data_IF_407315080895
#
_entry.id   IF_407315080895
#
_cell.length_a   1.000
_cell.length_b   1.000
_cell.length_c   1.000
_cell.angle_alpha   90.00
_cell.angle_beta   90.00
_cell.angle_gamma   90.00
#
_symmetry.space_group_name_H-M   'P 1'
#
loop_
_entity.id
_entity.type
_entity.pdbx_description
1 polymer ?
#
# COMPACT_ATOMS: atom_id res chain seq x y z
N UNK A 1 -24.11 -32.02 40.33
CA UNK A 1 -22.47 -33.25 40.42
C UNK A 1 -21.45 -31.60 40.35
N UNK A 2 -20.28 -32.06 40.75
CA UNK A 2 -19.54 -30.74 40.89
C UNK A 2 -19.05 -30.66 39.74
N UNK A 3 -17.64 -31.78 39.55
CA UNK A 3 -17.00 -32.12 38.13
C UNK A 3 -16.96 -33.52 37.58
N UNK A 4 -16.03 -33.30 36.71
CA UNK A 4 -15.44 -34.80 37.35
C UNK A 4 -14.17 -34.88 37.26
N UNK A 5 -13.42 -33.50 37.82
CA UNK A 5 -12.00 -33.82 38.42
C UNK A 5 -11.87 -33.06 39.77
N UNK A 6 -13.15 -33.09 40.31
CA UNK A 6 -13.38 -32.61 41.68
C UNK A 6 -14.36 -32.66 42.13
N UNK A 7 -14.54 -33.64 43.60
CA UNK A 7 -15.69 -33.98 44.27
C UNK A 7 -16.71 -32.78 44.87
N UNK A 8 -15.18 -32.41 45.67
CA UNK A 8 -16.05 -30.55 46.20
C UNK A 8 -14.94 -29.40 46.51
N UNK A 9 -15.31 -28.56 46.91
CA UNK A 9 -14.40 -27.53 46.67
C UNK A 9 -13.41 -28.10 47.68
N UNK A 10 -12.04 -27.40 47.09
CA UNK A 10 -10.33 -27.38 47.64
C UNK A 10 -10.19 -27.12 48.47
N UNK A 11 -10.85 -25.79 48.59
CA UNK A 11 -10.86 -24.64 49.75
C UNK A 11 -11.86 -24.72 50.71
N UNK A 12 -13.18 -25.29 51.11
CA UNK A 12 -14.04 -25.20 52.13
C UNK A 12 -14.98 -26.83 52.31
N UNK A 13 -14.39 -27.86 50.94
CA UNK A 13 -14.39 -29.19 51.68
C UNK A 13 -15.96 -29.71 51.06
N UNK A 14 -17.26 -28.10 50.59
CA UNK A 14 -18.45 -28.19 50.22
C UNK A 14 -18.85 -28.89 48.91
N UNK A 15 -19.38 -29.81 49.23
CA UNK A 15 -20.05 -30.47 47.67
C UNK A 15 -21.44 -29.39 47.22
N UNK A 16 -22.25 -29.04 48.23
CA UNK A 16 -23.70 -28.25 48.18
C UNK A 16 -23.53 -27.13 47.78
N UNK A 17 -22.76 -26.20 47.47
CA UNK A 17 -22.70 -25.34 46.22
C UNK A 17 -22.47 -25.15 45.27
N UNK A 18 -22.23 -24.91 44.26
CA UNK A 18 -22.22 -25.02 42.20
C UNK A 18 -20.80 -25.32 42.51
N UNK A 19 -19.96 -25.87 41.80
CA UNK A 19 -18.43 -25.65 41.32
C UNK A 19 -18.81 -24.66 40.12
N UNK A 20 -17.69 -23.67 40.35
CA UNK A 20 -17.45 -22.48 38.97
C UNK A 20 -16.15 -22.68 38.54
N UNK A 21 -14.89 -22.66 38.83
CA UNK A 21 -13.84 -23.26 38.41
C UNK A 21 -12.59 -23.77 39.30
N UNK A 22 -11.87 -23.67 38.53
CA UNK A 22 -10.46 -24.24 39.45
C UNK A 22 -10.50 -24.94 40.99
N UNK A 23 -11.62 -25.71 40.90
CA UNK A 23 -11.76 -26.91 41.77
C UNK A 23 -12.51 -26.07 43.36
N UNK A 24 -13.02 -25.02 43.02
CA UNK A 24 -13.64 -23.70 44.00
C UNK A 24 -14.98 -23.76 43.61
N UNK A 25 -15.77 -23.81 44.72
CA UNK A 25 -18.06 -23.51 44.78
C UNK A 25 -17.40 -21.76 44.75
N UNK A 26 -18.96 -21.58 44.26
CA UNK A 26 -18.94 -20.12 43.81
C UNK A 26 -18.62 -19.39 45.14
N UNK A 27 -18.79 -19.33 46.43
CA UNK A 27 -18.38 -18.26 47.19
C UNK A 27 -16.92 -18.47 48.00
N UNK A 28 -15.97 -19.64 47.24
CA UNK A 28 -14.90 -19.53 47.32
C UNK A 28 -13.99 -19.06 46.19
N UNK A 29 -14.80 -19.61 45.17
CA UNK A 29 -14.33 -18.24 43.92
C UNK A 29 -14.35 -16.95 43.96
N UNK A 30 -15.67 -16.27 44.33
CA UNK A 30 -15.66 -15.06 44.24
C UNK A 30 -14.89 -14.53 45.20
N UNK A 31 -14.88 -14.74 46.62
CA UNK A 31 -13.79 -14.46 47.50
C UNK A 31 -12.41 -14.41 46.77
N UNK A 32 -12.14 -15.54 46.33
CA UNK A 32 -10.46 -15.31 45.73
C UNK A 32 -10.29 -14.17 44.54
N UNK A 33 -11.68 -14.25 43.88
CA UNK A 33 -11.00 -12.89 42.43
C UNK A 33 -11.11 -11.32 43.25
N UNK A 34 -12.06 -11.58 44.11
CA UNK A 34 -12.53 -9.90 44.70
C UNK A 34 -10.70 -9.76 45.84
N UNK A 35 -10.20 -11.12 46.50
CA UNK A 35 -9.22 -10.69 46.83
C UNK A 35 -8.13 -10.45 46.06
N UNK A 36 -8.09 -10.94 44.79
CA UNK A 36 -6.97 -11.03 43.78
C UNK A 36 -7.12 -9.19 42.57
N UNK A 37 -8.49 -8.93 42.87
CA UNK A 37 -8.63 -7.71 42.40
C UNK A 37 -8.53 -6.69 43.18
N UNK A 38 -9.07 -6.39 44.83
CA UNK A 38 -8.39 -5.45 45.86
C UNK A 38 -7.14 -5.75 45.69
N UNK A 39 -5.97 -6.52 45.47
CA UNK A 39 -4.52 -6.52 46.23
C UNK A 39 -3.77 -5.93 44.35
N UNK A 40 -3.94 -5.99 43.20
CA UNK A 40 -3.77 -5.56 42.03
C UNK A 40 -4.59 -3.73 41.69
N UNK A 41 -5.55 -3.38 42.87
CA UNK A 41 -6.28 -2.26 42.64
C UNK A 41 -5.40 -1.77 43.90
N UNK A 42 -5.21 -1.81 44.76
CA UNK A 42 -4.54 -0.61 45.83
C UNK A 42 -3.22 -0.64 45.13
N UNK A 43 -2.51 -1.25 44.40
CA UNK A 43 -0.43 -1.18 44.43
C UNK A 43 -0.61 0.09 43.10
N UNK A 44 -1.95 -0.13 42.20
CA UNK A 44 -1.38 1.12 40.92
C UNK A 44 -2.28 2.05 41.33
N UNK A 45 -3.20 2.78 41.95
CA UNK A 45 -4.08 3.94 41.81
C UNK A 45 -3.06 5.25 42.06
N UNK A 46 -2.27 5.45 43.29
CA UNK A 46 -1.87 6.28 43.90
C UNK A 46 -0.40 6.78 42.76
N UNK A 47 0.17 5.82 42.25
CA UNK A 47 1.16 6.60 41.63
C UNK A 47 1.18 6.73 39.81
N UNK A 48 0.00 6.11 39.46
CA UNK A 48 -0.53 6.78 38.14
C UNK A 48 -0.89 8.00 37.91
N UNK A 49 -1.59 8.21 39.14
CA UNK A 49 -2.49 9.93 39.08
C UNK A 49 -1.47 10.69 39.16
N UNK A 50 -0.53 10.47 40.36
CA UNK A 50 0.71 11.81 40.43
C UNK A 50 1.50 11.85 39.14
N UNK A 51 1.69 10.35 38.22
CA UNK A 51 2.26 10.78 37.69
C UNK A 51 2.43 10.74 36.00
N UNK A 52 0.89 10.76 36.14
CA UNK A 52 0.33 11.31 34.66
C UNK A 52 -0.53 12.65 34.91
N UNK A 53 0.63 13.72 34.51
CA UNK A 53 -0.15 15.38 34.52
C UNK A 53 -0.78 15.59 33.49
N UNK A 54 -1.35 16.69 33.36
CA UNK A 54 -1.77 16.98 31.73
C UNK A 54 -0.67 17.59 31.29
N UNK A 55 0.59 18.01 31.78
CA UNK A 55 1.88 18.33 30.55
C UNK A 55 2.13 17.21 29.95
N UNK A 56 2.27 16.68 31.49
CA UNK A 56 3.87 15.32 30.64
C UNK A 56 2.58 13.71 29.94
N UNK A 57 1.33 13.94 30.16
CA UNK A 57 0.38 13.87 29.53
C UNK A 57 0.26 14.08 27.87
N UNK A 58 0.20 15.16 27.59
CA UNK A 58 0.67 16.32 26.55
C UNK A 58 1.92 15.62 25.73
N UNK A 59 3.00 15.81 26.80
CA UNK A 59 4.62 15.59 25.86
C UNK A 59 4.63 13.90 25.53
N UNK A 60 3.89 12.97 26.46
CA UNK A 60 4.11 11.37 25.95
C UNK A 60 3.06 11.03 25.31
N UNK A 61 2.02 11.83 24.55
CA UNK A 61 0.81 11.43 23.86
C UNK A 61 1.25 12.31 22.39
N UNK A 62 1.06 13.95 22.70
CA UNK A 62 0.64 14.86 21.46
C UNK A 62 2.67 14.54 20.99
N UNK A 63 3.72 15.30 21.63
CA UNK A 63 4.58 15.09 21.21
C UNK A 63 5.16 14.35 21.07
N UNK A 64 5.54 13.04 21.41
CA UNK A 64 6.29 11.94 21.58
C UNK A 64 5.66 10.87 21.00
N UNK A 65 4.02 11.31 20.41
CA UNK A 65 3.56 10.24 19.64
C UNK A 65 3.28 8.69 20.33
N UNK A 66 3.04 8.39 21.65
CA UNK A 66 3.02 7.42 22.38
C UNK A 66 2.23 6.99 22.04
N UNK A 67 2.16 5.57 22.06
CA UNK A 67 0.52 4.77 22.26
C UNK A 67 0.18 5.22 23.74
N UNK A 68 -1.76 5.00 23.52
CA UNK A 68 -2.11 4.74 25.07
C UNK A 68 -1.27 3.57 26.01
N UNK A 69 -1.13 2.61 25.05
CA UNK A 69 -0.68 0.90 25.55
C UNK A 69 0.58 1.29 26.57
N UNK A 70 1.75 1.96 25.38
CA UNK A 70 3.08 1.79 25.73
C UNK A 70 3.13 3.33 27.08
N UNK A 71 2.21 4.56 27.16
CA UNK A 71 1.83 5.39 28.08
C UNK A 71 1.47 4.62 29.47
N UNK A 72 0.22 3.76 29.29
CA UNK A 72 0.08 2.84 30.66
C UNK A 72 1.17 1.90 30.85
N UNK A 73 1.95 1.62 30.21
CA UNK A 73 3.24 0.39 30.90
C UNK A 73 4.25 1.34 31.44
N UNK A 74 4.45 2.47 31.07
CA UNK A 74 5.29 3.31 31.05
C UNK A 74 4.88 4.01 32.66
N UNK A 75 3.63 3.83 32.62
CA UNK A 75 2.99 4.88 34.42
C UNK A 75 2.80 3.74 34.87
N UNK A 76 2.55 2.34 34.82
CA UNK A 76 2.39 1.47 35.34
C UNK A 76 0.73 1.16 35.51
N UNK A 77 0.18 1.91 34.47
CA UNK A 77 -1.41 1.66 34.52
C UNK A 77 -2.13 1.17 33.40
N UNK A 78 -3.23 1.12 33.53
CA UNK A 78 -3.69 0.21 32.03
C UNK A 78 -4.05 1.23 30.56
N UNK A 79 -4.08 1.18 29.59
CA UNK A 79 -4.48 1.55 28.24
C UNK A 79 -5.82 2.49 29.02
N UNK A 80 -7.09 1.99 29.57
CA UNK A 80 -8.37 2.57 29.57
C UNK A 80 -8.08 3.54 30.99
N UNK A 81 -7.39 3.56 31.41
CA UNK A 81 -6.82 4.72 32.54
C UNK A 81 -6.34 5.86 32.07
N UNK A 82 -5.53 5.97 30.91
CA UNK A 82 -4.60 6.43 30.18
C UNK A 82 -5.64 7.54 29.19
N UNK A 83 -6.53 6.87 28.65
CA UNK A 83 -7.65 7.58 27.60
C UNK A 83 -8.70 7.82 28.82
N UNK A 84 -9.03 7.48 30.39
CA UNK A 84 -9.53 8.17 31.09
C UNK A 84 -8.75 9.75 31.15
N UNK A 85 -7.68 9.91 31.83
CA UNK A 85 -7.15 10.74 31.81
C UNK A 85 -6.93 12.06 30.97
N UNK A 86 -6.98 11.46 29.78
CA UNK A 86 -6.91 12.39 28.34
C UNK A 86 -7.82 12.68 28.05
N UNK A 87 -8.89 12.25 28.20
CA UNK A 87 -10.47 13.11 28.37
C UNK A 87 -10.83 13.97 29.21
N UNK A 88 -10.25 13.58 30.48
CA UNK A 88 -10.21 14.22 32.11
C UNK A 88 -9.81 15.76 31.76
N UNK A 89 -8.95 15.58 31.23
CA UNK A 89 -7.60 16.83 30.83
C UNK A 89 -8.01 17.63 28.96
N UNK A 90 -8.97 17.24 28.79
CA UNK A 90 -9.55 17.94 27.45
C UNK A 90 -8.87 17.55 26.34
N UNK A 91 -7.78 16.76 26.07
CA UNK A 91 -6.56 16.03 25.30
C UNK A 91 -7.48 15.08 24.33
N UNK A 92 -7.77 15.65 23.30
CA UNK A 92 -8.83 14.63 21.73
C UNK A 92 -7.59 13.35 21.58
N UNK A 93 -8.29 12.13 21.57
CA UNK A 93 -7.64 11.18 21.42
C UNK A 93 -7.77 10.85 19.43
N UNK A 94 -6.31 10.59 19.41
CA UNK A 94 -6.04 10.32 18.14
C UNK A 94 -7.32 9.32 17.39
N UNK A 95 -7.36 9.57 16.05
CA UNK A 95 -8.47 8.65 14.85
C UNK A 95 -7.76 7.27 14.98
N UNK A 96 -8.10 6.04 14.51
CA UNK A 96 -7.77 5.00 14.16
C UNK A 96 -6.43 5.27 12.70
N UNK A 97 -6.79 6.01 11.87
CA UNK A 97 -6.10 6.31 11.11
C UNK A 97 -5.04 6.82 11.46
N UNK A 98 -4.70 8.04 12.30
CA UNK A 98 -3.51 8.83 12.75
C UNK A 98 -2.85 7.79 13.61
N UNK A 99 -3.34 7.09 14.37
CA UNK A 99 -2.66 6.32 15.66
C UNK A 99 -1.97 4.79 14.57
N UNK A 100 -2.35 4.78 13.40
CA UNK A 100 -2.16 3.87 12.71
C UNK A 100 -0.78 4.35 12.00
N UNK A 101 -1.57 5.89 11.21
CA UNK A 101 -0.11 6.15 11.03
C UNK A 101 1.44 6.19 11.38
N UNK A 102 1.14 6.93 12.83
CA UNK A 102 2.46 6.72 13.94
C UNK A 102 2.77 5.08 14.11
N UNK A 103 1.99 4.22 14.18
CA UNK A 103 2.45 3.05 14.26
C UNK A 103 3.37 2.61 13.30
N UNK A 104 2.75 2.95 11.83
CA UNK A 104 3.92 2.84 10.39
C UNK A 104 4.80 3.38 10.63
N UNK A 105 5.04 4.42 11.11
CA UNK A 105 6.25 5.68 10.93
C UNK A 105 7.13 5.11 12.38
N UNK A 106 6.77 4.85 12.95
CA UNK A 106 7.74 4.15 14.11
C UNK A 106 8.15 2.87 13.96
N UNK A 107 7.50 2.00 13.05
CA UNK A 107 7.85 0.41 12.54
C UNK A 107 7.46 -0.33 13.74
N UNK A 108 6.47 0.00 14.34
CA UNK A 108 5.51 -1.05 14.99
C UNK A 108 4.57 -1.54 14.23
N UNK A 109 4.28 -1.57 13.04
CA UNK A 109 3.54 -2.62 12.47
C UNK A 109 4.27 -3.39 11.98
N UNK A 110 4.44 -4.98 12.42
CA UNK A 110 5.72 -5.87 12.04
C UNK A 110 4.26 -7.12 11.61
N UNK A 111 4.60 -7.91 11.05
CA UNK A 111 4.17 -9.63 10.78
C UNK A 111 5.15 -10.23 10.26
N UNK A 112 5.30 -12.03 11.07
CA UNK A 112 5.57 -12.89 10.35
C UNK A 112 5.58 -13.32 8.89
N UNK A 113 6.33 -13.44 8.17
CA UNK A 113 6.49 -14.05 6.74
C UNK A 113 7.06 -15.25 7.24
N UNK A 114 6.59 -16.64 6.30
CA UNK A 114 6.94 -17.59 6.10
C UNK A 114 7.62 -18.04 4.47
N UNK A 115 8.32 -18.02 3.91
CA UNK A 115 8.75 -18.29 2.53
C UNK A 115 8.61 -19.64 2.17
N UNK A 116 8.73 -19.75 0.65
CA UNK A 116 8.75 -20.92 0.35
C UNK A 116 9.36 -22.18 0.63
N UNK A 117 10.88 -22.15 1.51
CA UNK A 117 11.75 -22.89 2.15
C UNK A 117 11.29 -23.11 3.79
N UNK A 118 10.35 -22.50 4.42
CA UNK A 118 9.50 -22.47 5.56
C UNK A 118 10.41 -21.70 6.63
N UNK A 119 11.24 -20.49 6.13
CA UNK A 119 11.90 -19.56 6.99
C UNK A 119 11.23 -18.69 7.72
N UNK A 120 10.64 -18.37 8.90
CA UNK A 120 10.17 -17.42 9.27
C UNK A 120 10.93 -15.75 8.97
N UNK A 121 10.52 -14.82 8.40
CA UNK A 121 11.21 -13.39 8.70
C UNK A 121 10.03 -12.48 9.00
N UNK A 122 10.51 -11.82 9.74
CA UNK A 122 10.01 -9.69 9.99
C UNK A 122 10.07 -9.28 9.13
N UNK A 123 9.02 -9.07 8.80
CA UNK A 123 8.43 -8.07 7.94
C UNK A 123 8.00 -6.97 8.63
N UNK A 124 8.46 -5.45 8.57
CA UNK A 124 8.65 -4.69 9.12
C UNK A 124 8.03 -3.71 8.27
N UNK A 125 6.51 -3.09 8.20
CA UNK A 125 5.55 -2.27 7.71
C UNK A 125 5.79 -0.66 8.04
N UNK A 126 6.49 0.20 6.48
CA UNK A 126 6.38 1.29 6.88
C UNK A 126 5.52 2.17 6.01
N UNK A 127 5.38 3.46 6.50
CA UNK A 127 4.64 4.03 5.52
C UNK A 127 5.08 4.52 4.47
N UNK A 128 4.67 4.53 3.41
CA UNK A 128 5.58 4.75 2.12
C UNK A 128 5.64 6.59 1.35
N UNK A 129 6.22 6.87 1.38
CA UNK A 129 6.60 8.45 1.49
C UNK A 129 6.76 8.83 -0.43
N UNK A 130 5.91 9.68 -0.56
CA UNK A 130 6.08 10.31 -2.13
C UNK A 130 5.75 11.76 -2.26
N UNK A 131 6.25 11.99 -3.30
CA UNK A 131 5.30 13.75 -3.69
C UNK A 131 3.81 13.41 -3.90
N UNK A 132 3.14 13.81 -2.48
CA UNK A 132 1.56 13.69 -2.91
C UNK A 132 1.24 14.74 -4.08
N UNK A 133 1.71 15.41 -4.28
CA UNK A 133 1.23 16.67 -5.68
C UNK A 133 1.75 16.09 -7.05
N UNK A 134 2.18 14.85 -6.67
CA UNK A 134 3.30 14.86 -8.26
C UNK A 134 1.90 14.80 -9.31
N UNK A 135 1.29 14.21 -9.59
CA UNK A 135 0.11 13.96 -10.34
C UNK A 135 -0.83 15.35 -10.92
N UNK A 136 -0.85 16.41 -9.58
CA UNK A 136 -1.50 17.61 -9.91
C UNK A 136 -1.14 18.30 -10.49
N UNK A 137 0.36 18.23 -11.02
CA UNK A 137 0.40 19.53 -11.32
C UNK A 137 0.98 19.12 -12.94
N UNK A 138 0.87 19.48 -13.78
CA UNK A 138 1.83 19.02 -15.15
C UNK A 138 3.27 19.43 -15.03
N UNK A 139 4.35 18.68 -15.05
CA UNK A 139 5.71 18.77 -15.44
C UNK A 139 6.24 17.87 -16.53
N UNK A 140 7.60 17.63 -16.85
CA UNK A 140 7.94 17.15 -17.64
C UNK A 140 8.78 15.31 -17.31
N UNK A 141 8.53 15.58 -15.69
CA UNK A 141 8.51 14.51 -14.79
C UNK A 141 7.34 13.67 -14.41
N UNK A 142 6.23 14.33 -14.49
CA UNK A 142 4.91 13.85 -14.50
C UNK A 142 4.67 13.32 -15.46
N UNK A 143 4.88 13.42 -17.04
CA UNK A 143 3.97 13.65 -18.23
C UNK A 143 4.69 12.47 -18.35
N UNK A 144 6.11 11.94 -18.47
CA UNK A 144 6.69 10.96 -18.33
C UNK A 144 6.34 9.59 -17.68
N UNK A 145 6.49 9.57 -16.18
CA UNK A 145 6.04 8.76 -15.68
C UNK A 145 4.47 8.14 -15.92
N UNK A 146 3.40 9.31 -16.11
CA UNK A 146 2.24 8.81 -16.23
C UNK A 146 2.32 8.21 -18.00
N UNK A 147 3.58 8.18 -18.71
CA UNK A 147 3.66 7.47 -20.21
C UNK A 147 3.87 5.81 -19.75
N UNK A 148 4.95 5.99 -18.42
CA UNK A 148 5.50 4.40 -17.92
C UNK A 148 3.86 4.18 -17.23
N UNK A 149 2.95 4.45 -16.63
CA UNK A 149 2.39 3.75 -16.20
C UNK A 149 0.87 3.14 -17.14
N UNK A 150 1.04 4.09 -18.68
CA UNK A 150 0.11 3.70 -19.53
C UNK A 150 0.51 2.43 -20.09
N UNK A 151 1.69 2.03 -19.67
CA UNK A 151 2.26 0.97 -20.61
C UNK A 151 2.14 -0.32 -19.35
N UNK A 152 3.28 -0.39 -17.99
CA UNK A 152 3.42 -1.50 -17.64
C UNK A 152 2.85 -1.03 -15.94
N UNK A 153 2.25 0.12 -15.92
CA UNK A 153 1.51 0.55 -14.56
C UNK A 153 0.14 -0.09 -14.84
N UNK A 154 -0.35 -0.49 -13.33
CA UNK A 154 -1.27 -1.15 -13.29
C UNK A 154 -2.01 -0.20 -12.00
N UNK A 155 -3.42 0.76 -12.37
CA UNK A 155 -3.76 0.71 -11.42
C UNK A 155 -4.95 -0.01 -11.03
N UNK A 156 -5.16 -0.48 -9.66
CA UNK A 156 -6.35 -1.02 -8.98
C UNK A 156 -7.10 -0.13 -7.75
N UNK A 157 -8.33 -0.19 -8.09
CA UNK A 157 -9.39 0.63 -6.95
C UNK A 157 -10.35 -0.30 -6.74
N UNK A 158 -10.77 -0.15 -5.58
CA UNK A 158 -11.79 -1.00 -4.84
C UNK A 158 -12.49 -0.28 -4.09
N UNK A 159 -14.00 -0.48 -3.86
CA UNK A 159 -14.60 0.16 -2.84
C UNK A 159 -15.61 -0.94 -2.47
N UNK A 160 -15.39 -1.30 -1.21
CA UNK A 160 -16.06 -2.04 -0.21
C UNK A 160 -17.68 -1.63 0.17
N UNK A 161 -18.17 -2.38 0.68
CA UNK A 161 -19.81 -2.33 1.30
C UNK A 161 -19.87 -1.13 2.09
N UNK A 162 -18.73 -1.26 2.87
CA UNK A 162 -18.96 0.35 3.82
C UNK A 162 -18.41 1.40 3.51
N UNK A 163 -18.28 2.09 2.07
CA UNK A 163 -17.73 2.73 1.29
C UNK A 163 -16.16 3.47 1.67
N UNK A 164 -15.70 2.12 1.76
CA UNK A 164 -13.87 2.59 2.27
C UNK A 164 -13.58 2.35 0.49
N UNK A 165 -12.64 3.06 0.43
CA UNK A 165 -11.94 3.17 -1.23
C UNK A 165 -10.23 2.72 -0.76
N UNK A 166 -10.22 1.82 -1.63
CA UNK A 166 -8.64 1.21 -1.62
C UNK A 166 -8.29 1.88 -3.00
N UNK A 167 -7.14 2.27 -3.32
CA UNK A 167 -6.77 2.58 -4.50
C UNK A 167 -4.64 1.88 -4.43
N UNK A 168 -4.21 1.35 -5.49
CA UNK A 168 -3.25 1.18 -5.54
C UNK A 168 -2.63 1.04 -6.85
N UNK A 169 -1.33 1.75 -6.87
CA UNK A 169 -0.71 1.60 -8.29
C UNK A 169 0.47 0.83 -8.23
N UNK A 170 0.64 0.22 -9.26
CA UNK A 170 1.92 -0.57 -9.01
C UNK A 170 1.97 -0.56 -10.53
N UNK A 171 3.82 -0.50 -10.46
CA UNK A 171 4.67 -0.73 -11.89
C UNK A 171 5.41 -2.01 -11.56
N UNK A 172 5.49 -2.67 -12.75
CA UNK A 172 6.33 -3.96 -12.95
C UNK A 172 6.96 -4.09 -14.22
N UNK A 173 8.66 -3.80 -14.34
CA UNK A 173 9.40 -3.92 -15.19
C UNK A 173 10.81 -5.32 -15.14
N UNK A 174 11.21 -5.54 -16.20
CA UNK A 174 12.79 -5.90 -16.25
C UNK A 174 13.68 -5.39 -16.15
N UNK A 175 13.92 -4.20 -16.44
CA UNK A 175 14.93 -3.27 -16.31
C UNK A 175 14.99 -2.93 -14.92
N UNK A 176 15.72 -2.84 -13.75
CA UNK A 176 15.62 -2.59 -12.30
C UNK A 176 15.24 -1.46 -12.05
N UNK A 177 16.83 -0.24 -13.31
CA UNK A 177 16.83 0.67 -13.58
C UNK A 177 15.76 1.97 -13.66
N UNK A 178 14.96 1.27 -14.87
CA UNK A 178 13.70 1.99 -14.86
C UNK A 178 12.34 2.28 -14.06
N UNK A 179 12.13 1.11 -13.03
CA UNK A 179 11.87 1.06 -11.66
C UNK A 179 12.58 2.20 -10.60
N UNK A 180 13.91 1.93 -10.56
CA UNK A 180 14.57 2.81 -9.65
C UNK A 180 14.42 4.24 -10.33
N UNK A 181 14.41 4.66 -11.42
CA UNK A 181 14.10 6.35 -12.22
C UNK A 181 12.80 6.41 -11.89
N UNK A 182 11.26 5.51 -11.94
CA UNK A 182 10.55 5.98 -11.87
C UNK A 182 9.99 6.52 -9.84
N UNK A 183 10.56 5.80 -8.91
CA UNK A 183 10.43 6.13 -7.39
C UNK A 183 11.05 6.99 -7.66
N UNK A 184 12.23 7.40 -8.47
CA UNK A 184 12.94 9.11 -7.73
C UNK A 184 12.26 10.12 -8.44
N UNK A 185 12.06 10.06 -9.40
CA UNK A 185 11.17 10.72 -10.33
C UNK A 185 10.24 11.46 -9.18
N UNK A 186 9.08 10.12 -8.48
CA UNK A 186 8.13 10.89 -7.70
C UNK A 186 8.34 10.78 -6.30
N UNK A 187 9.78 11.08 -5.96
CA UNK A 187 10.39 11.39 -4.34
C UNK A 187 9.86 10.16 -3.71
N UNK A 188 10.06 8.66 -3.83
CA UNK A 188 9.20 7.90 -4.19
C UNK A 188 9.77 6.38 -2.63
N UNK A 189 9.73 6.34 -1.58
CA UNK A 189 10.92 5.64 -0.77
C UNK A 189 10.23 3.91 -0.83
N UNK A 190 9.28 3.31 -1.95
CA UNK A 190 8.55 2.13 -2.09
C UNK A 190 9.89 1.30 -2.12
N UNK A 191 9.41 0.34 -1.35
CA UNK A 191 10.91 -1.16 -1.49
C UNK A 191 10.65 -1.33 -2.94
N UNK A 192 10.83 -1.46 -3.48
CA UNK A 192 11.45 -2.45 -5.11
C UNK A 192 11.74 -3.67 -4.85
N UNK A 193 10.69 -4.71 -5.49
CA UNK A 193 10.64 -6.24 -5.50
C UNK A 193 11.34 -6.57 -6.42
N UNK A 194 11.69 -7.65 -6.42
CA UNK A 194 12.16 -8.88 -7.16
C UNK A 194 11.23 -10.01 -7.47
N UNK A 195 10.56 -10.54 -8.56
CA UNK A 195 10.18 -11.91 -8.39
C UNK A 195 11.04 -12.85 -9.94
N UNK A 196 11.33 -13.74 -9.51
CA UNK A 196 12.03 -15.34 -9.87
C UNK A 196 10.41 -15.11 -10.89
N UNK A 197 10.78 -15.63 -12.00
CA UNK A 197 10.28 -16.73 -13.04
C UNK A 197 10.31 -17.78 -12.28
N UNK A 198 9.11 -18.65 -11.92
CA UNK A 198 8.11 -19.59 -11.76
C UNK A 198 8.85 -21.18 -12.29
N UNK A 199 9.24 -21.62 -12.25
CA UNK A 199 9.61 -22.99 -13.25
C UNK A 199 8.47 -23.63 -14.00
N UNK A 200 7.43 -23.92 -13.35
CA UNK A 200 6.05 -24.64 -14.12
C UNK A 200 5.40 -23.55 -14.24
N UNK A 201 5.51 -22.06 -15.00
CA UNK A 201 4.58 -20.99 -15.13
C UNK A 201 4.42 -21.20 -16.79
N UNK A 202 3.61 -21.29 -17.27
CA UNK A 202 2.85 -21.41 -18.76
C UNK A 202 3.74 -19.77 -18.99
N UNK A 203 3.49 -18.73 -18.22
CA UNK A 203 3.56 -17.58 -18.88
C UNK A 203 4.98 -17.47 -19.40
N UNK A 204 5.65 -16.99 -20.35
CA UNK A 204 7.12 -16.19 -21.22
C UNK A 204 7.28 -15.18 -19.73
N UNK A 205 6.59 -14.58 -18.93
CA UNK A 205 7.19 -13.54 -17.91
C UNK A 205 7.92 -13.75 -16.93
N UNK A 206 9.05 -13.11 -17.54
CA UNK A 206 10.48 -13.86 -16.95
C UNK A 206 10.82 -12.81 -15.52
N UNK A 207 12.05 -12.41 -14.98
CA UNK A 207 11.87 -11.71 -13.74
C UNK A 207 11.78 -10.65 -13.84
N UNK A 208 10.83 -9.92 -13.35
CA UNK A 208 10.47 -8.62 -12.69
C UNK A 208 10.77 -7.76 -11.42
N UNK A 209 11.39 -6.54 -12.20
CA UNK A 209 11.32 -5.93 -10.55
C UNK A 209 10.14 -5.11 -10.55
N UNK A 210 9.45 -4.96 -9.29
CA UNK A 210 8.25 -4.20 -9.26
C UNK A 210 8.24 -3.73 -7.96
N UNK A 211 7.54 -2.34 -7.54
CA UNK A 211 6.64 -1.98 -6.60
C UNK A 211 5.06 -1.69 -6.72
N UNK A 212 4.50 -1.38 -5.54
CA UNK A 212 3.20 -1.05 -5.18
C UNK A 212 2.92 0.05 -4.13
N UNK A 213 2.02 1.41 -4.55
CA UNK A 213 2.00 2.30 -3.50
C UNK A 213 0.51 2.02 -3.50
N UNK A 214 0.31 1.81 -1.90
CA UNK A 214 -1.33 1.78 -1.84
C UNK A 214 -1.75 3.96 -1.41
N UNK A 215 -2.14 4.30 -2.00
CA UNK A 215 -2.78 5.61 -2.11
C UNK A 215 -4.17 5.73 -2.72
N UNK A 216 -4.79 6.12 -2.47
CA UNK A 216 -6.22 6.72 -2.63
C UNK A 216 -6.34 7.88 -3.37
N UNK A 217 -5.05 8.79 -3.05
CA UNK A 217 -5.06 10.44 -3.68
C UNK A 217 -4.35 10.23 -5.06
N UNK A 218 -3.38 9.14 -5.10
CA UNK A 218 -2.87 9.04 -6.64
C UNK A 218 -4.18 8.03 -7.03
N UNK A 219 -4.82 7.70 -6.40
CA UNK A 219 -5.61 6.73 -7.79
C UNK A 219 -6.79 7.75 -8.16
N UNK A 220 -7.05 8.30 -7.72
CA UNK A 220 -7.96 9.86 -7.84
C UNK A 220 -7.61 10.64 -8.73
N UNK A 221 -6.11 10.60 -8.73
CA UNK A 221 -5.51 11.97 -9.58
C UNK A 221 -5.28 11.27 -10.82
N UNK A 222 -5.02 10.14 -10.95
CA UNK A 222 -4.34 8.83 -12.01
C UNK A 222 -6.07 8.60 -13.06
N UNK A 223 -7.22 8.54 -11.97
CA UNK A 223 -8.48 8.55 -13.00
C UNK A 223 -9.06 9.64 -13.64
N UNK A 224 -8.89 10.99 -12.97
CA UNK A 224 -9.54 12.52 -13.58
C UNK A 224 -8.07 12.49 -14.91
N UNK A 225 -6.76 12.23 -14.66
CA UNK A 225 -5.76 12.36 -15.97
C UNK A 225 -6.31 10.92 -16.73
N UNK A 226 -7.79 10.54 -16.79
CA UNK A 226 -8.39 9.42 -17.79
C UNK A 226 -7.49 8.04 -17.60
N UNK A 227 -6.43 7.59 -16.94
CA UNK A 227 -6.03 6.46 -16.84
C UNK A 227 -7.43 5.29 -15.65
N UNK A 228 -7.78 3.98 -16.59
CA UNK A 228 -8.66 3.50 -15.73
C UNK A 228 -8.23 2.02 -15.34
N UNK A 229 -8.86 1.54 -14.62
CA UNK A 229 -8.31 -0.11 -14.06
C UNK A 229 -8.54 -0.76 -15.51
N UNK A 230 -7.67 -1.64 -15.16
CA UNK A 230 -7.88 -2.98 -16.65
C UNK A 230 -7.80 -2.26 -17.83
N UNK A 231 -6.94 -1.36 -18.06
CA UNK A 231 -7.14 -0.36 -19.55
C UNK A 231 -6.31 -0.52 -20.68
N UNK A 232 -6.36 -2.18 -20.25
CA UNK A 232 -4.86 -2.54 -21.76
C UNK A 232 -5.81 -2.79 -23.00
N UNK A 233 -7.10 -2.70 -22.84
CA UNK A 233 -8.26 -2.92 -23.93
C UNK A 233 -8.43 -1.70 -24.42
N UNK A 234 -9.22 -0.72 -23.03
CA UNK A 234 -10.29 -0.03 -23.54
C UNK A 234 -9.46 1.76 -23.29
N UNK A 235 -8.04 1.30 -22.86
CA UNK A 235 -7.44 2.48 -23.01
C UNK A 235 -8.00 3.89 -23.97
N UNK A 236 -8.16 4.61 -23.50
CA UNK A 236 -8.41 6.40 -24.13
C UNK A 236 -6.89 7.50 -23.65
N UNK A 237 -6.66 7.76 -25.15
CA UNK A 237 -5.39 8.60 -25.02
C UNK A 237 -5.45 9.82 -24.30
N UNK A 238 -4.52 10.34 -22.98
CA UNK A 238 -5.03 11.45 -21.89
C UNK A 238 -4.85 12.71 -22.86
N UNK A 239 -5.59 13.84 -22.28
CA UNK A 239 -5.81 14.84 -22.67
C UNK A 239 -4.11 15.79 -21.86
N UNK A 240 -3.22 15.95 -22.46
CA UNK A 240 -1.78 16.17 -22.37
C UNK A 240 -1.68 17.82 -22.96
N UNK A 241 -0.84 18.67 -21.97
CA UNK A 241 -0.61 19.64 -22.74
C UNK A 241 0.42 19.94 -23.32
N UNK A 242 0.43 20.69 -24.52
CA UNK A 242 1.43 19.94 -25.77
C UNK A 242 2.87 20.20 -25.55
N UNK A 243 3.34 21.51 -24.83
CA UNK A 243 4.76 21.33 -24.00
C UNK A 243 4.93 20.26 -23.07
N UNK A 244 4.21 19.06 -22.79
CA UNK A 244 4.48 18.24 -22.37
C UNK A 244 4.72 16.59 -22.90
N UNK A 245 4.05 17.12 -23.86
CA UNK A 245 3.36 15.46 -24.74
C UNK A 245 4.66 14.46 -24.96
N UNK A 246 5.60 15.28 -25.32
CA UNK A 246 6.86 14.54 -26.37
C UNK A 246 7.64 13.85 -24.37
N UNK A 247 7.50 14.20 -23.26
CA UNK A 247 7.41 13.48 -22.52
C UNK A 247 6.61 11.94 -22.40
N UNK A 248 4.77 12.23 -22.48
CA UNK A 248 4.59 10.92 -22.17
C UNK A 248 5.09 10.27 -23.27
N UNK A 249 4.93 10.99 -24.60
CA UNK A 249 5.46 9.65 -25.56
C UNK A 249 6.79 9.25 -25.27
N UNK A 250 8.01 10.01 -24.65
CA UNK A 250 8.81 8.85 -24.16
C UNK A 250 8.93 7.99 -23.36
N UNK A 251 8.23 7.98 -22.39
CA UNK A 251 7.31 7.30 -20.90
C UNK A 251 6.99 6.08 -22.08
N UNK A 252 5.81 6.39 -22.42
CA UNK A 252 5.49 4.88 -23.81
C UNK A 252 6.52 4.44 -24.32
N UNK A 253 7.42 5.13 -24.92
CA UNK A 253 8.39 4.17 -25.20
C UNK A 253 9.39 3.45 -24.86
N UNK A 254 9.55 3.68 -23.60
CA UNK A 254 10.37 3.25 -22.14
C UNK A 254 9.95 2.36 -21.67
N UNK A 255 8.21 1.85 -21.87
CA UNK A 255 7.64 0.66 -21.52
C UNK A 255 7.24 0.02 -22.57
N UNK A 256 6.77 0.18 -23.61
CA UNK A 256 6.13 -1.01 -24.69
C UNK A 256 6.64 -0.55 -26.15
N UNK A 257 8.16 0.22 -25.92
CA UNK A 257 8.39 0.89 -27.26
C UNK A 257 9.71 -0.10 -27.59
N UNK A 258 9.42 -0.05 -29.17
CA UNK A 258 10.61 -1.25 -29.40
C UNK A 258 11.49 0.05 -30.72
N UNK A 259 13.12 -0.64 -30.72
CA UNK A 259 13.64 0.54 -31.95
C UNK A 259 14.90 -0.17 -32.21
N UNK A 260 15.06 -0.94 -33.44
CA UNK A 260 15.91 -1.68 -34.58
C UNK A 260 15.48 -1.03 -35.55
N UNK A 261 17.33 -1.43 -36.09
CA UNK A 261 17.66 -1.12 -37.38
C UNK A 261 17.08 -2.70 -38.56
N UNK A 262 16.40 -1.89 -39.36
CA UNK A 262 15.73 -2.44 -40.68
C UNK A 262 16.74 -2.71 -41.73
N UNK A 263 17.54 -1.83 -41.74
CA UNK A 263 18.83 -1.66 -43.00
C UNK A 263 19.69 -1.00 -42.23
N UNK A 264 21.34 -1.10 -42.88
CA UNK A 264 22.49 -0.12 -42.38
C UNK A 264 21.89 1.36 -42.63
N UNK A 265 20.66 1.79 -43.24
CA UNK A 265 20.36 3.01 -43.28
C UNK A 265 18.56 3.54 -42.56
N UNK A 266 17.98 2.89 -42.25
CA UNK A 266 17.28 2.78 -41.83
C UNK A 266 16.57 2.43 -39.85
N UNK A 267 16.01 3.43 -39.17
CA UNK A 267 15.60 2.76 -37.97
C UNK A 267 14.27 2.99 -38.06
N UNK A 268 13.55 1.83 -37.47
CA UNK A 268 12.36 1.23 -37.39
C UNK A 268 11.91 1.53 -35.42
N UNK A 269 11.06 2.02 -35.51
CA UNK A 269 10.44 2.46 -34.24
C UNK A 269 9.28 1.90 -33.94
N UNK A 270 8.49 1.04 -33.24
CA UNK A 270 7.32 0.41 -32.77
C UNK A 270 6.75 0.39 -31.62
N UNK A 271 5.46 1.08 -31.25
CA UNK A 271 4.91 0.96 -30.38
C UNK A 271 3.93 -0.10 -30.37
N UNK A 272 3.62 -0.88 -29.13
CA UNK A 272 2.26 -1.66 -29.12
C UNK A 272 1.02 -1.32 -27.83
N UNK A 273 -0.16 -1.83 -28.20
CA UNK A 273 -1.12 -1.55 -27.45
C UNK A 273 -2.64 -2.70 -27.72
N UNK A 274 -2.52 -3.37 -26.86
CA UNK A 274 -3.85 -3.63 -26.83
C UNK A 274 -4.99 -2.96 -27.05
N UNK A 275 -5.17 -1.83 -26.47
CA UNK A 275 -5.99 -0.69 -27.18
C UNK A 275 -5.85 0.05 -28.74
N UNK A 276 -6.79 -0.51 -29.65
CA UNK A 276 -6.88 0.10 -31.05
C UNK A 276 -6.87 1.42 -31.28
N UNK A 277 -8.02 1.94 -30.23
CA UNK A 277 -8.18 3.33 -29.83
C UNK A 277 -7.08 4.21 -29.09
N UNK A 278 -6.07 3.82 -28.81
CA UNK A 278 -5.19 4.65 -28.16
C UNK A 278 -4.03 4.89 -29.22
N UNK A 279 -3.75 4.13 -29.91
CA UNK A 279 -3.02 3.95 -31.30
C UNK A 279 -3.40 4.64 -32.38
N UNK A 280 -4.55 4.57 -32.64
CA UNK A 280 -5.08 5.86 -33.49
C UNK A 280 -5.08 7.06 -33.15
N UNK A 281 -5.24 7.28 -31.98
CA UNK A 281 -5.30 8.87 -31.21
C UNK A 281 -3.53 9.27 -31.37
N UNK A 282 -2.40 8.21 -31.08
CA UNK A 282 -1.29 8.63 -31.08
C UNK A 282 -0.58 8.38 -32.48
N UNK A 283 -1.26 7.94 -33.44
CA UNK A 283 -0.56 8.13 -34.44
C UNK A 283 -1.27 9.08 -35.02
N UNK A 284 -2.61 9.73 -34.94
CA UNK A 284 -3.39 11.01 -35.48
C UNK A 284 -2.42 12.48 -34.92
N UNK A 285 -2.16 12.51 -33.77
CA UNK A 285 -1.20 13.16 -33.10
C UNK A 285 0.02 13.27 -33.66
N UNK A 286 1.08 12.10 -34.00
CA UNK A 286 2.00 11.65 -34.70
C UNK A 286 2.27 12.44 -36.29
N UNK A 287 1.15 12.30 -36.83
CA UNK A 287 0.67 12.83 -38.24
C UNK A 287 0.69 13.88 -38.48
N UNK A 288 0.07 14.96 -37.17
CA UNK A 288 0.00 16.19 -37.65
C UNK A 288 1.14 17.03 -36.78
N UNK A 289 2.55 16.36 -36.42
CA UNK A 289 3.49 16.89 -35.74
C UNK A 289 4.58 16.08 -37.15
N UNK A 290 3.86 15.82 -38.57
CA UNK A 290 4.78 15.89 -39.75
C UNK A 290 5.69 14.10 -39.73
N UNK A 291 4.92 13.33 -39.12
CA UNK A 291 5.26 11.72 -39.18
C UNK A 291 4.14 11.52 -39.89
N UNK A 292 4.90 10.38 -41.25
CA UNK A 292 4.16 9.64 -42.10
C UNK A 292 3.22 8.63 -41.47
N UNK A 293 1.66 8.96 -41.75
CA UNK A 293 0.79 7.83 -41.49
C UNK A 293 1.14 6.00 -41.39
N UNK A 294 1.55 5.76 -40.04
CA UNK A 294 2.07 4.37 -40.09
C UNK A 294 0.79 2.90 -38.90
N UNK A 295 -0.40 4.06 -39.02
CA UNK A 295 -0.85 2.69 -37.99
C UNK A 295 -1.22 1.75 -38.91
N UNK A 296 -0.96 0.94 -38.37
CA UNK A 296 -1.33 -1.00 -38.80
C UNK A 296 -1.67 -1.42 -37.47
N UNK A 297 -3.19 -2.26 -37.38
CA UNK A 297 -3.80 -2.80 -36.80
C UNK A 297 -3.61 -4.33 -37.16
N UNK A 298 -3.26 -5.22 -36.44
CA UNK A 298 -2.83 -6.75 -36.48
C UNK A 298 -3.06 -7.68 -35.25
N UNK A 299 -2.90 -8.56 -35.07
CA UNK A 299 -3.61 -9.85 -34.19
C UNK A 299 -4.60 -10.87 -34.38
N UNK A 300 -4.72 -11.83 -33.75
CA UNK A 300 -5.77 -13.34 -33.91
C UNK A 300 -7.04 -12.29 -33.05
N UNK A 301 -8.62 -12.54 -33.10
CA UNK A 301 -9.26 -12.27 -32.53
C UNK A 301 -9.47 -12.57 -30.95
N UNK A 302 -8.44 -13.21 -30.52
CA UNK A 302 -8.42 -13.70 -29.04
C UNK A 302 -7.24 -12.98 -28.43
N UNK A 303 -6.37 -11.94 -29.58
CA UNK A 303 -5.08 -11.49 -28.79
C UNK A 303 -5.31 -9.74 -29.94
N UNK A 304 -6.21 -9.31 -30.01
CA UNK A 304 -5.99 -8.01 -30.66
C UNK A 304 -4.92 -7.06 -29.87
N UNK A 305 -4.47 -6.76 -31.62
CA UNK A 305 -3.32 -5.60 -31.00
C UNK A 305 -3.16 -4.63 -32.25
N UNK A 306 -2.92 -3.56 -31.95
CA UNK A 306 -2.50 -2.15 -32.46
C UNK A 306 -0.90 -1.61 -32.21
N UNK A 307 -0.84 -1.76 -33.76
CA UNK A 307 0.90 -0.61 -33.23
C UNK A 307 1.19 0.09 -34.16
N UNK A 308 1.76 0.87 -33.98
CA UNK A 308 2.24 1.99 -34.60
C UNK A 308 4.01 1.64 -35.19
N UNK A 309 4.30 2.11 -36.20
CA UNK A 309 5.41 1.91 -37.01
C UNK A 309 6.27 2.66 -37.69
N UNK A 310 7.11 3.62 -37.32
CA UNK A 310 7.55 4.50 -38.22
C UNK A 310 8.99 4.06 -38.94
N UNK A 311 9.23 4.75 -40.05
CA UNK A 311 10.56 4.55 -40.56
C UNK A 311 11.23 5.84 -40.28
N UNK A 312 12.26 6.12 -39.27
CA UNK A 312 13.11 6.93 -39.16
C UNK A 312 14.30 7.34 -40.36
N UNK A 313 14.43 8.32 -40.68
CA UNK A 313 15.85 8.10 -41.95
C UNK A 313 16.44 9.28 -41.20
N UNK A 314 18.08 8.97 -41.04
CA UNK A 314 18.89 9.53 -40.34
C UNK A 314 19.39 10.35 -41.75
N UNK A 315 18.87 11.77 -41.74
CA UNK A 315 19.19 12.44 -42.24
C UNK A 315 20.69 12.76 -41.82
N UNK A 316 21.60 12.16 -42.44
CA UNK A 316 22.68 12.56 -42.39
C UNK A 316 23.13 14.19 -42.98
#
# INVERSE_FOLDING_TARGET
VWSRKYEQCVKCGTSDIKHVAKGLCRKCYTLNTEAEHKKHQRHKRGVADNFLTKEKLYELYIEKGMSLTDIGKFAGCTRVNVHYKLKKFGIDARSKTEARTIALDKGKIKTMRVDEFGNEQEVVYKKIRYNENFFKEWSAEMAYVLGLIYTDGNLYVRKDKSGYELGILSFAQKDKELVEKFLKLMDCDATIRFKERREFAKTTAGELYYFSIGSNDIAKDLLKLGLTPNKSLDMVFPEIPDKFMRHFIRGLFDGDGSVYLESRKSIRVKLLSGSKGFIKSLNRLLVGNGFSDRFISGGTPSTPSAYFSGKCYSQI
#
